data_IF_282248250697
#
_entry.id   IF_282248250697
#
_cell.length_a   1.000
_cell.length_b   1.000
_cell.length_c   1.000
_cell.angle_alpha   90.00
_cell.angle_beta   90.00
_cell.angle_gamma   90.00
#
_symmetry.space_group_name_H-M   'P 1'
#
loop_
_entity.id
_entity.type
_entity.pdbx_description
1 polymer ?
#
# COMPACT_ATOMS: atom_id res chain seq x y z
N UNK A 1 -14.32 1.53 4.11
CA UNK A 1 -14.30 1.42 5.21
C UNK A 1 -15.59 -0.32 5.84
N UNK A 2 -14.62 -1.16 6.09
CA UNK A 2 -16.07 -2.03 6.63
C UNK A 2 -17.02 -2.52 6.38
N UNK A 3 -17.14 -1.41 7.63
CA UNK A 3 -18.64 -1.30 8.16
C UNK A 3 -19.78 -0.54 7.47
N UNK A 4 -19.02 -0.51 6.01
CA UNK A 4 -19.88 0.60 5.39
C UNK A 4 -19.99 -0.59 3.71
N UNK A 5 -19.35 -0.99 4.00
CA UNK A 5 -19.60 -2.70 2.93
C UNK A 5 -20.66 -3.09 2.44
N UNK A 6 -21.42 -3.54 1.48
CA UNK A 6 -22.42 -4.27 1.14
C UNK A 6 -22.34 -5.82 1.59
N UNK A 7 -21.31 -6.35 1.10
CA UNK A 7 -21.13 -7.67 1.93
C UNK A 7 -20.14 -7.78 3.09
N UNK A 8 -19.36 -7.31 3.81
CA UNK A 8 -18.37 -7.35 5.13
C UNK A 8 -18.97 -6.50 6.02
N UNK A 9 -20.03 -5.82 6.04
CA UNK A 9 -20.68 -4.98 7.09
C UNK A 9 -20.63 -6.03 8.07
N UNK A 10 -20.79 -6.96 8.25
CA UNK A 10 -20.39 -7.94 9.41
C UNK A 10 -19.68 -8.73 10.09
N UNK A 11 -18.82 -8.09 9.42
CA UNK A 11 -17.36 -8.20 9.96
C UNK A 11 -17.13 -7.24 11.39
N UNK A 12 -16.56 -7.48 12.51
CA UNK A 12 -16.52 -6.99 13.71
C UNK A 12 -14.86 -6.51 13.34
N UNK A 13 -15.02 -4.78 13.48
CA UNK A 13 -13.92 -3.95 13.11
C UNK A 13 -12.99 -3.45 14.55
N UNK A 14 -14.04 -3.21 15.41
CA UNK A 14 -13.39 -2.36 16.47
C UNK A 14 -12.31 -3.12 17.51
N UNK A 15 -11.37 -2.68 17.61
CA UNK A 15 -10.41 -3.28 18.50
C UNK A 15 -9.69 -4.48 18.05
N UNK A 16 -9.46 -5.30 16.78
CA UNK A 16 -9.01 -5.81 16.32
C UNK A 16 -8.15 -5.34 15.30
N UNK A 17 -6.67 -6.26 14.87
CA UNK A 17 -5.75 -6.12 13.82
C UNK A 17 -6.54 -6.19 12.43
N UNK A 18 -6.13 -5.81 11.44
CA UNK A 18 -6.27 -5.38 10.12
C UNK A 18 -6.25 -6.92 9.41
N UNK A 19 -5.40 -7.33 10.04
CA UNK A 19 -5.21 -9.03 9.06
C UNK A 19 -5.96 -10.01 9.68
N UNK A 20 -6.97 -9.47 11.02
CA UNK A 20 -7.81 -10.47 11.71
C UNK A 20 -8.96 -10.38 11.10
N UNK A 21 -8.95 -9.10 10.39
CA UNK A 21 -10.44 -8.31 9.92
C UNK A 21 -10.34 -8.98 8.46
N UNK A 22 -9.23 -8.85 7.58
CA UNK A 22 -9.00 -9.34 6.64
C UNK A 22 -9.14 -11.05 6.56
N UNK A 23 -8.48 -12.10 7.29
CA UNK A 23 -8.82 -13.04 7.82
C UNK A 23 -10.06 -13.58 7.60
N UNK A 24 -10.85 -12.60 8.48
CA UNK A 24 -12.30 -13.14 7.92
C UNK A 24 -12.93 -12.86 6.73
N UNK A 25 -12.73 -11.83 5.92
CA UNK A 25 -13.14 -11.44 4.73
C UNK A 25 -12.68 -13.18 3.86
N UNK A 26 -11.31 -13.55 3.95
CA UNK A 26 -10.92 -14.76 3.44
C UNK A 26 -11.46 -16.13 3.73
N UNK A 27 -11.58 -15.96 4.71
CA UNK A 27 -12.47 -17.15 5.13
C UNK A 27 -14.39 -17.02 4.76
N UNK A 28 -14.61 -16.22 5.59
CA UNK A 28 -16.04 -16.38 5.84
C UNK A 28 -16.65 -15.93 3.71
N UNK A 29 -15.99 -15.34 3.25
CA UNK A 29 -16.56 -14.42 2.16
C UNK A 29 -15.72 -15.08 0.91
N UNK A 30 -14.78 -15.80 1.29
CA UNK A 30 -14.13 -16.41 -0.22
C UNK A 30 -13.86 -17.88 -0.24
N UNK A 31 -14.28 -18.21 1.06
CA UNK A 31 -13.93 -19.79 1.38
C UNK A 31 -12.63 -20.36 1.23
N UNK A 32 -12.20 -19.53 1.80
CA UNK A 32 -10.44 -19.35 1.74
C UNK A 32 -10.07 -20.72 3.02
N UNK A 33 -10.14 -21.66 2.63
CA UNK A 33 -9.65 -22.65 4.58
C UNK A 33 -8.51 -22.10 5.53
N UNK A 34 -9.33 -22.29 6.45
CA UNK A 34 -8.59 -21.45 7.91
C UNK A 34 -6.97 -21.67 7.63
N UNK A 35 -6.57 -23.39 6.99
CA UNK A 35 -5.38 -23.74 7.30
C UNK A 35 -4.40 -23.46 6.50
N UNK A 36 -4.82 -22.46 5.24
CA UNK A 36 -4.22 -21.54 3.75
C UNK A 36 -4.46 -20.32 4.36
N UNK A 37 -4.70 -20.08 5.80
CA UNK A 37 -4.44 -18.70 5.98
C UNK A 37 -3.41 -18.38 7.20
N UNK A 38 -2.49 -17.62 6.54
CA UNK A 38 -1.22 -17.44 8.01
C UNK A 38 -1.12 -15.85 8.34
N UNK A 39 -1.81 -16.02 9.48
CA UNK A 39 -1.86 -14.42 10.18
C UNK A 39 -0.45 -13.31 10.75
N UNK A 40 -0.12 -12.85 10.37
CA UNK A 40 0.69 -11.64 11.05
C UNK A 40 -0.23 -10.69 11.26
N UNK A 41 -0.53 -10.31 12.85
CA UNK A 41 -1.09 -9.34 13.36
C UNK A 41 -0.44 -8.40 14.26
N UNK A 42 1.16 -8.28 13.90
CA UNK A 42 2.00 -7.63 15.18
C UNK A 42 2.33 -6.53 14.40
N UNK A 43 2.55 -6.55 13.19
CA UNK A 43 2.78 -5.25 12.16
C UNK A 43 2.16 -4.09 12.59
N UNK A 44 2.60 -2.94 13.09
CA UNK A 44 2.23 -1.37 13.31
C UNK A 44 2.92 -0.35 12.02
N UNK A 45 3.47 -1.05 10.96
CA UNK A 45 4.18 0.15 9.76
C UNK A 45 4.31 -0.99 8.63
N UNK A 46 4.52 -0.49 7.70
CA UNK A 46 5.36 -0.88 6.46
C UNK A 46 6.27 -1.71 6.33
N UNK A 47 7.56 -1.26 7.16
CA UNK A 47 8.34 -1.56 7.29
C UNK A 47 8.63 -3.24 8.06
N UNK A 48 7.78 -3.28 9.54
CA UNK A 48 7.42 -4.35 9.96
C UNK A 48 6.54 -5.42 9.02
N UNK A 49 5.43 -4.86 8.34
CA UNK A 49 5.02 -5.67 7.16
C UNK A 49 5.77 -6.81 6.92
N UNK A 50 6.63 -6.42 6.06
CA UNK A 50 8.04 -6.69 5.22
C UNK A 50 8.70 -7.82 6.00
N UNK A 51 8.96 -7.39 7.17
CA UNK A 51 9.99 -8.31 7.91
C UNK A 51 8.97 -9.59 8.52
N UNK A 52 7.77 -9.15 8.80
CA UNK A 52 7.68 -10.16 9.97
C UNK A 52 6.57 -11.06 8.71
N UNK A 53 5.95 -10.50 7.90
CA UNK A 53 5.62 -11.29 6.13
C UNK A 53 6.90 -12.64 6.09
N UNK A 54 7.85 -11.60 5.70
CA UNK A 54 9.11 -12.99 5.19
C UNK A 54 9.79 -13.65 6.67
N UNK A 55 9.63 -13.24 7.90
CA UNK A 55 10.16 -14.28 9.28
C UNK A 55 8.59 -15.21 9.00
N UNK A 56 7.49 -15.16 9.07
CA UNK A 56 6.11 -16.00 8.84
C UNK A 56 6.54 -17.03 7.94
N UNK A 57 6.77 -16.21 6.75
CA UNK A 57 6.88 -17.49 5.17
C UNK A 57 8.13 -18.52 5.19
N UNK A 58 9.39 -17.78 6.39
CA UNK A 58 10.05 -19.05 6.58
C UNK A 58 9.92 -20.28 7.77
N UNK A 59 8.80 -20.25 7.81
CA UNK A 59 8.27 -21.34 9.39
C UNK A 59 7.59 -22.42 8.25
N UNK A 60 7.83 -22.30 7.11
CA UNK A 60 7.00 -22.71 5.85
C UNK A 60 7.56 -24.08 5.91
N UNK A 61 7.06 -25.44 5.90
CA UNK A 61 7.72 -27.08 5.61
C UNK A 61 8.23 -26.82 4.18
N UNK A 62 7.59 -26.22 3.26
CA UNK A 62 8.66 -26.17 1.58
C UNK A 62 8.78 -24.78 1.44
N UNK A 63 9.63 -24.38 0.58
CA UNK A 63 10.35 -23.14 0.44
C UNK A 63 9.35 -22.51 -0.24
N UNK A 64 8.60 -21.36 -0.28
CA UNK A 64 8.15 -20.52 -1.30
C UNK A 64 8.89 -20.07 -2.17
N UNK A 65 9.15 -20.23 -3.71
CA UNK A 65 9.89 -19.62 -4.58
C UNK A 65 9.56 -18.32 -4.91
N UNK A 66 8.25 -18.15 -4.83
CA UNK A 66 7.47 -16.76 -5.25
C UNK A 66 6.26 -16.71 -4.41
N UNK A 67 6.83 -15.15 -4.29
CA UNK A 67 5.09 -14.44 -3.43
C UNK A 67 4.57 -13.42 -4.36
N UNK A 68 3.18 -12.83 -4.29
CA UNK A 68 2.24 -12.25 -4.68
C UNK A 68 2.03 -10.77 -3.84
N UNK A 69 2.14 -9.63 -3.68
CA UNK A 69 2.30 -8.51 -2.91
C UNK A 69 1.20 -7.77 -3.43
N UNK A 70 -0.05 -7.90 -2.36
CA UNK A 70 -1.01 -7.22 -2.81
C UNK A 70 -1.54 -5.84 -1.64
N UNK A 71 -1.02 -4.47 -2.18
CA UNK A 71 -1.11 -3.79 -1.46
C UNK A 71 -1.96 -2.76 -2.05
N UNK A 72 -2.34 -1.31 -1.02
CA UNK A 72 -2.90 -0.25 -2.07
C UNK A 72 -1.90 0.19 -2.62
N UNK A 73 -2.30 0.52 -4.19
CA UNK A 73 -2.20 1.03 -5.14
C UNK A 73 -0.93 2.63 -4.76
N UNK A 74 -1.19 3.31 -4.22
CA UNK A 74 -0.76 4.09 -3.68
C UNK A 74 0.73 4.19 -2.97
N UNK A 75 0.80 3.08 -2.16
CA UNK A 75 1.98 2.24 -1.55
C UNK A 75 2.37 1.26 -2.00
N UNK A 76 2.14 0.58 -3.28
CA UNK A 76 2.51 -0.73 -3.65
C UNK A 76 4.25 -0.91 -3.61
N UNK A 77 4.43 0.83 -4.60
CA UNK A 77 5.92 0.36 -4.82
C UNK A 77 7.02 0.28 -3.96
N UNK A 78 6.56 1.14 -2.45
CA UNK A 78 6.93 1.07 -1.49
C UNK A 78 7.11 0.27 -0.84
N UNK A 79 6.21 -1.01 -0.82
CA UNK A 79 5.93 -1.67 0.01
C UNK A 79 6.95 -3.37 -0.89
N UNK A 80 6.85 -3.08 -2.27
CA UNK A 80 7.51 -3.80 -2.62
C UNK A 80 9.38 -3.71 -2.36
N UNK A 81 9.44 -2.38 -2.71
CA UNK A 81 10.76 -2.09 -2.55
C UNK A 81 11.53 -2.42 -1.04
N UNK A 82 10.79 -2.44 0.02
CA UNK A 82 10.41 -2.65 1.59
C UNK A 82 10.64 -4.29 1.43
N UNK A 83 10.10 -4.87 1.21
CA UNK A 83 10.35 -6.13 0.95
C UNK A 83 11.49 -7.15 0.64
N UNK A 84 12.10 -6.59 -1.22
CA UNK A 84 13.48 -6.95 -1.51
C UNK A 84 14.19 -6.17 -0.28
N UNK A 85 14.40 -4.92 0.59
CA UNK A 85 15.56 -4.49 1.40
C UNK A 85 15.48 -5.51 2.51
N UNK A 86 14.72 -5.72 2.87
CA UNK A 86 14.61 -7.13 3.74
C UNK A 86 15.03 -8.15 3.72
N UNK A 87 14.99 -8.80 2.29
CA UNK A 87 15.83 -9.72 1.43
C UNK A 87 16.80 -9.64 0.85
N UNK A 88 17.53 -8.92 0.81
CA UNK A 88 18.55 -8.07 -0.33
C UNK A 88 19.84 -9.08 -0.72
N UNK A 89 20.04 -10.00 0.59
CA UNK A 89 21.24 -10.60 0.58
C UNK A 89 20.92 -12.06 1.10
N UNK A 90 19.13 -12.05 1.16
CA UNK A 90 18.72 -13.98 1.39
C UNK A 90 18.85 -14.54 0.07
N UNK A 91 19.58 -15.26 -0.81
CA UNK A 91 19.65 -16.35 -1.67
C UNK A 91 18.10 -17.09 -1.72
N UNK A 92 17.69 -17.38 -0.45
CA UNK A 92 16.89 -18.36 -0.44
C UNK A 92 14.95 -17.58 -0.34
N UNK A 93 15.61 -16.47 -0.36
CA UNK A 93 14.32 -15.17 -0.98
C UNK A 93 13.22 -15.82 -1.99
N UNK A 94 11.94 -15.78 -1.75
CA UNK A 94 10.96 -15.88 -3.07
C UNK A 94 11.38 -14.92 -3.97
N UNK A 95 11.19 -15.02 -5.10
CA UNK A 95 10.47 -13.93 -6.07
C UNK A 95 9.12 -13.07 -5.58
N UNK A 96 9.83 -11.51 -5.68
CA UNK A 96 8.70 -10.64 -4.94
C UNK A 96 8.15 -10.63 -6.15
N UNK A 97 6.69 -10.12 -6.21
CA UNK A 97 5.70 -9.89 -7.60
C UNK A 97 4.87 -9.04 -6.79
N UNK A 98 4.29 -7.75 -8.03
CA UNK A 98 3.33 -6.86 -7.36
C UNK A 98 2.20 -7.12 -8.55
N UNK A 99 1.07 -6.90 -7.31
CA UNK A 99 -0.02 -6.78 -8.06
C UNK A 99 -1.05 -6.31 -6.49
N UNK A 100 -1.42 -5.16 -7.33
CA UNK A 100 -2.59 -3.53 -6.59
C UNK A 100 -3.73 -4.05 -7.06
N UNK A 101 -4.14 -5.08 -7.61
CA UNK A 101 -5.63 -5.44 -7.96
C UNK A 101 -5.72 -4.35 -9.48
N UNK A 102 -5.52 -2.88 -9.06
CA UNK A 102 -6.03 -1.84 -10.48
C UNK A 102 -5.19 -0.90 -10.30
N UNK A 103 -5.14 -0.18 -11.31
CA UNK A 103 -3.56 1.94 -11.66
C UNK A 103 -5.01 2.23 -11.17
N UNK A 104 -5.19 3.24 -10.30
CA UNK A 104 -6.70 4.41 -10.09
C UNK A 104 -5.98 4.92 -11.45
N UNK A 105 -7.23 5.74 -12.08
CA UNK A 105 -7.08 6.68 -12.59
C UNK A 105 -7.81 7.96 -12.60
N UNK A 106 -7.65 9.08 -12.92
CA UNK A 106 -8.79 10.28 -11.93
C UNK A 106 -8.83 11.07 -13.93
N UNK A 107 -10.56 11.40 -14.08
CA UNK A 107 -10.93 11.88 -15.02
C UNK A 107 -11.75 13.22 -14.87
N UNK A 108 -11.39 14.29 -15.25
CA UNK A 108 -12.46 15.47 -15.06
C UNK A 108 -13.19 15.34 -15.99
N UNK A 109 -14.53 15.16 -15.33
CA UNK A 109 -15.92 14.91 -15.79
C UNK A 109 -17.03 15.91 -15.48
N UNK A 110 -17.87 16.54 -15.92
CA UNK A 110 -18.94 18.03 -15.70
C UNK A 110 -18.46 18.85 -14.47
N UNK A 111 -17.32 19.23 -14.86
CA UNK A 111 -16.91 20.08 -13.81
C UNK A 111 -16.55 19.49 -12.80
N UNK A 112 -15.94 18.06 -12.10
CA UNK A 112 -15.57 17.88 -11.08
C UNK A 112 -14.62 16.23 -11.54
N UNK A 113 -13.66 16.47 -10.55
CA UNK A 113 -12.64 15.15 -10.60
C UNK A 113 -12.73 14.14 -10.05
N UNK A 114 -13.04 13.02 -10.78
CA UNK A 114 -13.83 11.66 -10.20
C UNK A 114 -12.36 10.30 -10.58
N UNK A 115 -13.05 9.41 -10.37
CA UNK A 115 -12.28 8.27 -10.81
C UNK A 115 -12.95 7.66 -11.82
N UNK A 116 -12.03 6.71 -13.08
CA UNK A 116 -12.62 6.55 -13.92
C UNK A 116 -12.67 5.08 -13.86
N UNK A 117 -12.39 4.38 -13.15
CA UNK A 117 -11.92 3.02 -12.82
C UNK A 117 -11.62 2.17 -11.33
N UNK A 118 -12.55 3.12 -10.47
CA UNK A 118 -11.94 2.52 -9.00
C UNK A 118 -13.66 2.94 -8.44
N UNK A 119 -14.08 2.09 -7.73
CA UNK A 119 -15.33 1.59 -7.23
C UNK A 119 -15.63 2.93 -6.10
N UNK A 120 -16.75 2.84 -5.87
CA UNK A 120 -17.23 4.47 -4.51
C UNK A 120 -16.86 3.72 -3.70
N UNK A 121 -16.19 4.24 -2.47
CA UNK A 121 -15.91 4.14 -1.05
C UNK A 121 -14.05 3.60 -1.06
N UNK A 122 -13.50 3.27 -1.96
CA UNK A 122 -12.01 2.85 -1.58
C UNK A 122 -11.73 4.49 -1.12
N UNK A 123 -11.09 5.60 -1.67
CA UNK A 123 -11.04 6.96 -1.52
C UNK A 123 -11.67 8.27 -1.61
N UNK A 124 -11.57 9.23 -1.15
CA UNK A 124 -12.14 10.55 -1.96
C UNK A 124 -10.90 10.72 -2.78
N UNK A 125 -10.86 11.68 -3.43
CA UNK A 125 -10.02 12.08 -4.46
C UNK A 125 -8.48 13.27 -3.17
N UNK A 126 -8.99 13.65 -2.79
CA UNK A 126 -8.44 14.72 -2.40
C UNK A 126 -7.28 13.13 -0.89
N UNK A 127 -8.16 12.07 -0.67
CA UNK A 127 -7.21 10.95 0.39
C UNK A 127 -6.33 10.56 -0.74
N UNK A 128 -6.62 10.13 -2.07
CA UNK A 128 -5.76 9.21 -3.05
C UNK A 128 -4.49 10.47 -3.29
N UNK A 129 -4.57 11.97 -3.64
CA UNK A 129 -3.93 12.97 -4.02
C UNK A 129 -2.56 12.79 -2.63
N UNK A 130 -3.59 13.23 -1.62
CA UNK A 130 -2.66 13.26 -0.22
C UNK A 130 -1.64 12.15 -0.06
N UNK A 131 -1.95 10.38 -0.48
CA UNK A 131 -1.12 9.24 -0.49
C UNK A 131 -0.22 9.82 -0.95
N UNK A 132 -0.56 9.51 -2.87
CA UNK A 132 0.25 10.15 -3.98
C UNK A 132 1.24 10.66 -3.56
N UNK A 133 1.20 12.36 -3.45
CA UNK A 133 1.94 13.34 -2.96
C UNK A 133 3.06 12.52 -1.63
N UNK A 134 2.71 12.11 -0.67
CA UNK A 134 3.32 11.89 0.48
C UNK A 134 4.37 10.48 -0.10
N UNK A 135 3.75 9.80 -0.75
CA UNK A 135 4.62 8.44 -1.51
C UNK A 135 5.90 8.90 -1.91
N UNK A 136 5.68 9.75 -2.91
CA UNK A 136 7.33 10.26 -3.84
C UNK A 136 8.50 10.77 -3.19
N UNK A 137 8.06 11.86 -2.00
CA UNK A 137 9.70 11.89 -0.48
C UNK A 137 9.89 10.47 0.05
N UNK A 138 9.08 9.83 -0.19
CA UNK A 138 9.62 8.63 0.54
C UNK A 138 10.21 7.60 0.00
N UNK A 139 9.94 7.61 -0.99
CA UNK A 139 10.71 6.59 -2.50
C UNK A 139 12.07 7.51 -2.67
N UNK A 140 11.95 8.85 -2.67
CA UNK A 140 13.23 9.22 -2.80
C UNK A 140 14.92 9.01 -2.08
N UNK A 141 15.96 8.60 -2.82
CA UNK A 141 17.02 7.96 -1.73
C UNK A 141 18.15 9.31 -1.99
N UNK A 142 17.49 9.83 -0.71
CA UNK A 142 18.18 10.89 0.20
C UNK A 142 18.10 10.95 1.45
N UNK A 143 19.04 12.29 1.96
CA UNK A 143 19.17 12.44 3.39
C UNK A 143 17.81 12.09 3.92
N UNK A 144 16.38 12.45 3.47
CA UNK A 144 14.96 12.36 3.93
C UNK A 144 14.09 11.33 3.80
N UNK A 145 14.86 10.56 2.66
CA UNK A 145 13.64 9.69 2.23
C UNK A 145 14.06 8.24 2.72
N UNK A 146 13.02 7.11 2.15
CA UNK A 146 13.54 5.85 2.71
C UNK A 146 14.51 4.86 2.36
N UNK A 147 15.02 5.19 1.15
CA UNK A 147 16.43 4.51 0.38
C UNK A 147 17.56 4.61 1.20
N UNK A 148 18.42 3.87 1.11
CA UNK A 148 19.75 3.89 1.65
C UNK A 148 20.43 5.03 1.74
N UNK A 149 20.35 5.99 1.28
CA UNK A 149 21.22 7.39 1.78
C UNK A 149 20.18 8.34 3.02
N UNK A 150 19.02 7.57 3.01
CA UNK A 150 18.21 8.18 4.06
C UNK A 150 17.59 7.40 4.91
N UNK A 151 16.84 6.82 5.70
CA UNK A 151 15.85 5.90 6.50
C UNK A 151 16.98 4.40 6.08
N UNK A 152 17.08 4.05 4.98
CA UNK A 152 17.96 2.61 4.41
C UNK A 152 15.95 1.63 5.26
N UNK A 153 15.14 1.92 5.16
CA UNK A 153 13.91 0.83 4.99
C UNK A 153 13.83 0.17 3.79
N UNK A 154 14.06 1.19 2.42
CA UNK A 154 13.68 0.32 1.28
C UNK A 154 15.06 0.27 0.09
N UNK A 155 14.75 -0.49 -0.65
CA UNK A 155 16.22 -0.53 -1.25
C UNK A 155 16.26 1.35 -2.13
N UNK A 156 17.25 0.98 -2.88
CA UNK A 156 17.17 2.21 -3.66
C UNK A 156 16.25 1.93 -4.85
N UNK A 157 15.25 3.48 -5.15
CA UNK A 157 14.64 3.60 -6.28
C UNK A 157 14.66 4.46 -7.20
N UNK A 158 15.01 4.37 -8.57
CA UNK A 158 15.09 5.05 -9.60
C UNK A 158 13.61 5.99 -9.97
N UNK A 159 13.46 7.78 -9.43
CA UNK A 159 12.48 7.84 -9.99
C UNK A 159 12.62 8.43 -11.32
N UNK A 160 11.80 8.56 -12.04
CA UNK A 160 11.84 8.55 -13.98
C UNK A 160 11.42 10.10 -13.54
N UNK A 161 12.47 10.64 -14.03
CA UNK A 161 12.23 12.20 -14.49
C UNK A 161 10.84 13.30 -15.02
N UNK A 162 10.17 12.32 -15.71
CA UNK A 162 8.70 12.76 -15.91
C UNK A 162 7.78 12.28 -14.54
N UNK A 163 8.01 11.56 -13.79
CA UNK A 163 6.93 11.46 -12.61
C UNK A 163 8.23 12.45 -11.27
N UNK A 164 9.05 12.82 -11.50
CA UNK A 164 9.48 13.92 -10.69
C UNK A 164 8.89 15.72 -11.19
N UNK A 165 8.75 15.73 -12.51
CA UNK A 165 7.62 16.87 -12.90
C UNK A 165 6.21 16.98 -12.92
N UNK A 166 6.06 15.68 -12.70
CA UNK A 166 4.27 15.41 -12.28
C UNK A 166 4.25 16.06 -10.68
N UNK A 167 5.13 15.47 -9.83
CA UNK A 167 5.05 15.81 -8.59
C UNK A 167 5.03 17.44 -8.11
N UNK A 168 6.44 18.10 -8.74
CA UNK A 168 6.40 19.29 -8.80
C UNK A 168 4.98 20.29 -9.14
N UNK A 169 4.43 19.77 -10.46
CA UNK A 169 3.17 20.18 -10.71
C UNK A 169 2.23 20.46 -9.26
N UNK A 170 2.04 19.18 -9.51
CA UNK A 170 0.99 18.74 -8.04
C UNK A 170 1.10 19.80 -6.80
N UNK A 171 2.77 19.63 -6.03
CA UNK A 171 2.95 20.18 -5.21
C UNK A 171 3.08 22.10 -5.54
N UNK A 172 3.10 22.41 -7.08
CA UNK A 172 2.67 23.86 -7.07
C UNK A 172 1.03 24.61 -7.53
N UNK A 173 0.35 23.11 -7.45
CA UNK A 173 -0.63 23.23 -7.17
C UNK A 173 -1.46 23.91 -6.21
N UNK A 174 -2.21 25.39 -6.03
CA UNK A 174 -2.19 25.90 -4.94
C UNK A 174 -3.76 25.52 -4.78
N UNK A 175 -4.54 25.20 -5.76
CA UNK A 175 -6.51 24.57 -5.56
C UNK A 175 -5.77 23.60 -5.07
N UNK A 176 -5.00 22.86 -5.36
CA UNK A 176 -5.07 21.40 -4.77
C UNK A 176 -4.60 21.01 -3.02
N UNK A 177 -3.48 22.20 -3.08
CA UNK A 177 -3.22 22.19 -1.91
C UNK A 177 -4.13 23.08 -0.75
N UNK A 178 -4.90 24.28 -0.76
CA UNK A 178 -6.04 24.73 -0.25
C UNK A 178 -7.06 23.42 -0.28
N UNK A 179 -7.70 22.75 -0.97
CA UNK A 179 -8.44 21.94 -0.98
C UNK A 179 -7.98 20.91 0.20
N UNK A 180 -6.81 20.31 -0.16
CA UNK A 180 -6.60 19.04 0.94
C UNK A 180 -6.19 19.91 2.16
N UNK A 181 -5.66 20.97 2.13
CA UNK A 181 -5.71 21.29 3.89
C UNK A 181 -7.43 21.86 4.26
N UNK A 182 -8.36 22.22 4.04
CA UNK A 182 -9.46 22.81 4.27
C UNK A 182 -10.28 21.87 4.55
N UNK A 183 -9.85 20.54 3.94
CA UNK A 183 -11.02 19.11 4.42
C UNK A 183 -10.20 18.34 5.80
N UNK A 184 -8.89 18.65 5.65
CA UNK A 184 -8.29 17.82 6.38
C UNK A 184 -8.51 18.49 7.98
N UNK A 185 -8.93 19.82 8.24
CA UNK A 185 -9.19 20.13 9.48
C UNK A 185 -11.21 19.66 9.61
N UNK A 186 -11.85 18.97 8.82
CA UNK A 186 -12.72 18.30 8.80
C UNK A 186 -12.86 17.08 9.37
#
# INVERSE_FOLDING_TARGET
>A
MIARHPRYHTIRTTGRAEAAILADIANQFWHIPAEKIWLEDRSTNCGENARFSCALIRQAKENINTAIVVQDPTMQRRTIAAFRRVTDDDTDAPRWLSFPGFVPVLRHLNGGTHFANVEEGIWTVERYLSLIAGELPRLRDDETGYGPRGKDFIIHVDIPRDIEKAWQVLQADTTLRSALEQRALR
#
